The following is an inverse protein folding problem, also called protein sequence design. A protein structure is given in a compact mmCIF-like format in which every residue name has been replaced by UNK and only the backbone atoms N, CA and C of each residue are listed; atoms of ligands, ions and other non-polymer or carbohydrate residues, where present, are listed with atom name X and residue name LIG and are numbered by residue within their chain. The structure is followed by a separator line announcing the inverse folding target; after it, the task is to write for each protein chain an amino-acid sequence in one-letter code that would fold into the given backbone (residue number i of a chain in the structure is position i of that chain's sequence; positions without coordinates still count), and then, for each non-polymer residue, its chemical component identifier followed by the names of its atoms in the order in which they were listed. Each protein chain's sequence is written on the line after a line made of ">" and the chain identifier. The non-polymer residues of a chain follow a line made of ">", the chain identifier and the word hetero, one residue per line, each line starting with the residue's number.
data_IF_463557200145
#
_entry.id   IF_463557200145
#
_cell.length_a   1.000
_cell.length_b   1.000
_cell.length_c   1.000
_cell.angle_alpha   90.00
_cell.angle_beta   90.00
_cell.angle_gamma   90.00
#
_symmetry.space_group_name_H-M   'P 1'
#
loop_
_entity.id
_entity.type
_entity.pdbx_description
1 polymer ?
#
# COMPACT_ATOMS: atom_id res chain seq x y z
N UNK A 1 12.97 8.62 7.08
CA UNK A 1 12.11 7.66 6.42
C UNK A 1 11.76 6.27 6.80
N UNK A 2 12.24 5.57 7.77
CA UNK A 2 11.88 4.24 8.58
C UNK A 2 10.59 3.99 8.98
N UNK A 3 9.59 4.87 9.78
CA UNK A 3 8.81 4.39 10.86
C UNK A 3 7.66 4.79 10.08
N UNK A 4 7.14 5.53 9.32
CA UNK A 4 6.06 5.79 8.82
C UNK A 4 5.72 4.94 7.79
N UNK A 5 6.69 4.40 6.71
CA UNK A 5 6.59 3.13 6.49
C UNK A 5 6.20 1.81 6.84
N UNK A 6 7.04 1.59 8.11
CA UNK A 6 7.17 0.20 9.01
C UNK A 6 5.34 0.09 9.09
N UNK A 7 4.80 1.66 9.91
CA UNK A 7 3.11 1.69 10.40
C UNK A 7 2.48 1.63 9.61
N UNK A 8 2.90 1.95 7.80
CA UNK A 8 1.86 2.24 7.20
C UNK A 8 1.77 0.46 6.62
N UNK A 9 3.24 -0.27 6.26
CA UNK A 9 2.96 -1.85 6.04
C UNK A 9 2.01 -2.46 7.20
N UNK A 10 2.21 -2.49 8.52
CA UNK A 10 1.77 -3.01 9.42
C UNK A 10 0.33 -3.01 9.26
N UNK A 11 -0.28 -1.82 9.29
CA UNK A 11 -1.59 -1.27 9.33
C UNK A 11 -2.40 -2.05 7.87
N UNK A 12 -1.47 -2.07 6.67
CA UNK A 12 -2.22 -2.25 5.64
C UNK A 12 -2.04 -4.16 5.56
N UNK A 13 -1.25 -4.61 6.16
CA UNK A 13 -0.74 -5.74 6.43
C UNK A 13 -2.22 -6.65 7.30
N UNK A 14 -2.47 -6.27 8.20
CA UNK A 14 -3.15 -6.36 9.25
C UNK A 14 -4.62 -6.23 8.69
N UNK A 15 -4.77 -5.85 7.62
CA UNK A 15 -6.06 -5.62 7.18
C UNK A 15 -6.03 -6.55 5.46
N UNK A 16 -4.88 -7.00 5.36
CA UNK A 16 -4.97 -8.09 4.27
C UNK A 16 -5.37 -9.45 4.62
N UNK A 17 -6.04 -9.60 3.50
CA UNK A 17 -5.83 -11.40 3.50
C UNK A 17 -4.82 -11.83 4.41
N UNK A 18 -4.99 -13.50 4.82
CA UNK A 18 -4.04 -14.10 5.18
C UNK A 18 -2.94 -14.51 4.38
N UNK A 19 -4.03 -15.31 3.61
CA UNK A 19 -3.34 -15.83 2.04
C UNK A 19 -2.78 -14.61 1.18
N UNK A 20 -3.15 -13.67 1.22
CA UNK A 20 -2.72 -12.59 0.27
C UNK A 20 -1.22 -11.64 1.15
N UNK A 21 -1.30 -11.51 2.67
CA UNK A 21 -0.06 -11.29 3.35
C UNK A 21 1.10 -11.10 2.47
N UNK A 22 1.89 -12.30 1.93
CA UNK A 22 3.35 -12.47 1.26
C UNK A 22 3.48 -11.45 0.25
N UNK A 23 1.53 -11.53 -1.06
CA UNK A 23 1.94 -10.87 -2.14
C UNK A 23 1.76 -8.99 -1.44
N UNK A 24 1.33 -8.95 -0.65
CA UNK A 24 0.82 -7.32 -0.07
C UNK A 24 1.89 -7.34 0.15
N UNK A 25 3.29 -7.72 1.00
CA UNK A 25 4.38 -7.35 1.83
C UNK A 25 5.37 -7.35 0.31
N UNK A 26 5.30 -8.06 -0.77
CA UNK A 26 6.29 -7.80 -1.68
C UNK A 26 5.80 -6.82 -2.51
N UNK A 27 4.16 -6.41 -2.94
CA UNK A 27 3.91 -5.32 -3.66
C UNK A 27 4.53 -3.85 -2.70
N UNK A 28 4.35 -3.56 -1.60
CA UNK A 28 4.88 -2.60 -0.64
C UNK A 28 6.36 -2.31 -1.18
N UNK A 29 7.02 -3.37 -0.66
CA UNK A 29 8.63 -3.37 -1.58
C UNK A 29 8.95 -2.86 -2.97
N UNK A 30 8.14 -3.19 -3.69
CA UNK A 30 8.29 -2.85 -4.93
C UNK A 30 8.09 -1.45 -4.97
N UNK A 31 7.15 -1.20 -4.81
CA UNK A 31 6.53 0.71 -4.57
C UNK A 31 7.47 1.14 -3.83
N UNK A 32 8.21 0.83 -2.49
CA UNK A 32 9.46 1.36 -2.25
C UNK A 32 10.16 1.85 -2.99
N UNK A 33 10.99 0.54 -3.96
CA UNK A 33 12.00 0.06 -4.60
C UNK A 33 11.32 1.62 -5.40
N UNK A 34 10.49 1.57 -6.28
CA UNK A 34 10.39 2.31 -7.54
C UNK A 34 10.08 3.73 -7.36
N UNK A 35 9.51 3.77 -5.99
CA UNK A 35 9.69 5.38 -5.26
C UNK A 35 11.39 5.64 -5.31
N UNK A 36 12.27 4.94 -4.45
CA UNK A 36 13.35 4.94 -4.13
C UNK A 36 14.47 5.38 -5.63
N UNK A 37 14.14 4.98 -6.55
CA UNK A 37 14.60 4.48 -7.58
C UNK A 37 14.32 6.27 -8.44
N UNK A 38 13.30 6.85 -8.21
CA UNK A 38 12.44 7.84 -9.14
C UNK A 38 11.65 7.21 -9.69
N UNK A 39 10.58 5.90 -10.30
CA UNK A 39 10.24 5.31 -11.33
C UNK A 39 8.72 4.97 -10.73
N UNK A 40 8.40 5.15 -9.80
CA UNK A 40 7.02 5.18 -9.09
C UNK A 40 6.51 6.24 -10.27
N UNK A 41 5.66 5.96 -11.11
CA UNK A 41 5.47 6.39 -12.09
C UNK A 41 3.67 6.59 -11.53
N UNK A 42 2.11 7.74 -12.20
CA UNK A 42 1.04 6.97 -11.80
C UNK A 42 0.19 5.89 -12.50
N UNK A 43 0.92 5.64 -13.66
CA UNK A 43 0.54 4.51 -14.08
C UNK A 43 1.43 3.16 -13.68
N UNK A 44 2.01 2.84 -13.02
CA UNK A 44 2.48 2.25 -11.81
C UNK A 44 1.49 2.12 -10.87
N UNK A 45 1.57 2.88 -10.43
CA UNK A 45 -0.03 3.32 -9.04
C UNK A 45 -1.29 2.81 -9.58
N UNK A 46 -1.42 2.69 -10.78
CA UNK A 46 -2.53 2.47 -11.00
C UNK A 46 -2.65 0.95 -11.42
N UNK A 47 -1.90 0.26 -11.89
CA UNK A 47 -2.02 -1.39 -11.42
C UNK A 47 -1.43 -1.73 -10.56
N UNK A 48 -0.81 -1.36 -9.89
CA UNK A 48 -0.29 -1.74 -8.08
C UNK A 48 -1.80 -1.28 -7.07
N UNK A 49 -2.34 -0.46 -7.20
CA UNK A 49 -3.73 0.08 -6.50
C UNK A 49 -4.56 -0.92 -6.40
N UNK A 50 -5.00 -1.53 -7.72
CA UNK A 50 -6.25 -2.54 -7.82
C UNK A 50 -5.64 -4.30 -7.69
N UNK A 51 -4.88 -4.17 -7.33
CA UNK A 51 -4.22 -5.63 -6.95
C UNK A 51 -4.21 -5.14 -5.50
N UNK A 52 -3.72 -4.44 -4.74
CA UNK A 52 -3.69 -4.10 -3.28
C UNK A 52 -4.72 -3.97 -2.78
N UNK A 53 -5.72 -3.22 -3.72
CA UNK A 53 -7.22 -3.78 -2.63
C UNK A 53 -7.64 -5.00 -3.17
N UNK A 54 -7.64 -5.83 -4.07
CA UNK A 54 -7.79 -7.12 -3.97
C UNK A 54 -7.52 -8.52 -3.23
N UNK A 55 -6.15 -7.94 -2.56
CA UNK A 55 -5.65 -8.63 -1.80
C UNK A 55 -6.53 -8.23 -0.13
N UNK A 56 -6.55 -6.74 0.21
CA UNK A 56 -7.42 -6.63 1.06
C UNK A 56 -8.57 -7.00 1.74
N UNK A 57 -8.93 -7.31 2.92
CA UNK A 57 -10.53 -8.01 3.32
C UNK A 57 -11.61 -6.91 2.86
N UNK A 58 -12.33 -7.85 2.44
CA UNK A 58 -13.37 -6.02 1.82
C UNK A 58 -14.50 -5.87 2.56
N UNK A 59 -14.19 -5.98 3.71
CA UNK A 59 -14.80 -4.98 5.71
C UNK A 59 -13.51 -3.80 5.40
N UNK A 60 -12.07 -4.01 5.08
CA UNK A 60 -10.99 -3.42 5.81
C UNK A 60 -10.70 -2.30 4.08
N UNK A 61 -11.33 -2.48 3.33
CA UNK A 61 -11.17 -1.63 2.31
C UNK A 61 -11.61 -0.42 2.04
N UNK A 62 -12.64 0.05 2.46
CA UNK A 62 -12.96 1.67 2.89
C UNK A 62 -12.12 2.09 3.84
N UNK A 63 -11.86 1.57 5.00
CA UNK A 63 -10.68 2.15 5.80
C UNK A 63 -9.00 2.04 5.33
N UNK A 64 -8.73 1.29 4.52
CA UNK A 64 -7.38 1.56 3.66
C UNK A 64 -7.59 2.39 2.78
N UNK A 65 -8.17 2.80 2.21
CA UNK A 65 -8.86 3.62 1.09
C UNK A 65 -8.78 5.17 1.79
N UNK A 66 -9.41 4.78 3.06
CA UNK A 66 -9.67 6.44 3.85
C UNK A 66 -8.11 7.13 4.51
N UNK A 67 -7.26 5.84 4.70
CA UNK A 67 -6.14 6.07 5.06
C UNK A 67 -5.34 6.09 4.02
N UNK A 68 -5.28 6.22 2.81
CA UNK A 68 -4.35 6.51 2.02
C UNK A 68 -4.59 7.65 1.45
N UNK A 69 -5.97 8.01 1.40
CA UNK A 69 -6.11 9.26 1.30
C UNK A 69 -5.74 10.49 2.15
N UNK A 70 -6.02 10.04 3.23
CA UNK A 70 -5.01 11.01 4.90
C UNK A 70 -3.72 10.89 4.59
N UNK A 71 -2.81 9.67 4.00
CA UNK A 71 -1.76 9.95 3.70
C UNK A 71 -1.70 10.98 2.72
N UNK A 72 -2.21 11.09 1.63
CA UNK A 72 -1.72 11.34 0.45
C UNK A 72 -1.88 13.01 0.83
N UNK A 73 -2.35 13.22 1.66
CA UNK A 73 -2.81 15.10 1.92
C UNK A 73 -1.68 15.29 3.06
N UNK A 74 -0.72 14.15 3.67
CA UNK A 74 0.14 15.18 4.24
C UNK A 74 1.51 14.58 4.10
N UNK A 75 1.61 14.09 2.13
CA UNK A 75 2.92 14.32 1.74
C UNK A 75 3.15 15.32 1.07
N UNK A 76 2.20 16.48 0.68
CA UNK A 76 2.57 17.57 0.49
C UNK A 76 3.12 18.82 1.50
#
# INVERSE_FOLDING_TARGET
>A
MGEKTEKFRAYILERTKPEAQADMNALIDDVVAKQKSGNLSTTSLMTLVPKAMGMIQPGALGEVRDYMLKMKDNLK
#
